data_IF_182615776688
#
_entry.id   IF_182615776688
#
_cell.length_a   1.000
_cell.length_b   1.000
_cell.length_c   1.000
_cell.angle_alpha   90.00
_cell.angle_beta   90.00
_cell.angle_gamma   90.00
#
_symmetry.space_group_name_H-M   'P 1'
#
loop_
_entity.id
_entity.type
_entity.pdbx_description
1 polymer ?
#
# COMPACT_ATOMS: atom_id res chain seq x y z
N UNK A 1 25.79 -19.27 -7.53
CA UNK A 1 24.88 -18.80 -7.75
C UNK A 1 24.93 -17.71 -6.85
N UNK A 2 25.43 -16.69 -6.36
CA UNK A 2 25.61 -15.91 -5.91
C UNK A 2 25.80 -14.80 -7.33
N UNK A 3 26.30 -15.40 -7.50
CA UNK A 3 27.16 -14.27 -9.05
C UNK A 3 25.89 -13.85 -10.27
N UNK A 4 24.70 -14.71 -10.20
CA UNK A 4 23.69 -14.90 -11.01
C UNK A 4 22.72 -14.12 -10.09
N UNK A 5 22.50 -13.99 -9.38
CA UNK A 5 21.75 -12.47 -7.84
C UNK A 5 22.42 -11.29 -8.34
N UNK A 6 23.43 -11.27 -8.07
CA UNK A 6 24.37 -9.77 -8.24
C UNK A 6 24.00 -9.37 -9.96
N UNK A 7 24.33 -10.10 -10.79
CA UNK A 7 24.28 -9.61 -11.99
C UNK A 7 22.82 -9.33 -12.45
N UNK A 8 21.41 -9.78 -11.52
CA UNK A 8 19.91 -9.13 -12.03
C UNK A 8 20.41 -8.21 -11.12
N UNK A 9 20.45 -8.16 -10.14
CA UNK A 9 20.02 -6.78 -8.62
C UNK A 9 20.97 -5.65 -9.64
N UNK A 10 22.06 -5.79 -10.47
CA UNK A 10 22.62 -4.89 -10.93
C UNK A 10 22.13 -4.25 -12.38
N UNK A 11 21.42 -5.51 -12.62
CA UNK A 11 20.72 -4.98 -14.02
C UNK A 11 19.71 -4.22 -13.83
N UNK A 12 18.92 -4.45 -12.74
CA UNK A 12 17.68 -4.18 -12.86
C UNK A 12 17.74 -2.73 -11.92
N UNK A 13 18.81 -2.37 -11.13
CA UNK A 13 19.32 -1.17 -10.68
C UNK A 13 19.23 0.05 -11.98
N UNK A 14 20.73 -0.55 -12.60
CA UNK A 14 21.20 -0.14 -13.97
C UNK A 14 20.01 0.68 -14.91
N UNK A 15 19.29 -0.47 -14.82
CA UNK A 15 18.09 -0.22 -16.07
C UNK A 15 17.44 0.59 -15.38
N UNK A 16 17.22 0.78 -14.12
CA UNK A 16 16.48 1.85 -13.67
C UNK A 16 16.71 3.23 -13.10
N UNK A 17 18.77 2.94 -13.14
CA UNK A 17 19.03 4.66 -13.12
C UNK A 17 18.77 5.10 -14.86
N UNK A 18 19.01 4.08 -15.95
CA UNK A 18 19.25 4.79 -17.59
C UNK A 18 17.52 5.10 -17.69
N UNK A 19 16.83 4.32 -17.36
CA UNK A 19 15.60 4.99 -17.23
C UNK A 19 14.80 6.46 -16.40
N UNK A 20 15.83 6.37 -15.50
CA UNK A 20 15.79 7.84 -14.41
C UNK A 20 16.08 9.17 -15.16
N UNK A 21 17.44 8.45 -15.91
CA UNK A 21 18.05 9.81 -16.71
C UNK A 21 17.27 9.81 -18.17
N UNK A 22 16.68 9.45 -18.82
CA UNK A 22 16.18 9.58 -19.94
C UNK A 22 15.03 9.87 -20.12
N UNK A 23 13.94 9.34 -18.91
CA UNK A 23 12.72 9.36 -18.69
C UNK A 23 12.28 10.81 -17.64
N UNK A 24 13.27 10.56 -16.26
CA UNK A 24 12.53 11.14 -15.61
C UNK A 24 12.04 10.55 -14.44
N UNK A 25 10.85 11.57 -13.84
CA UNK A 25 10.00 10.34 -12.29
C UNK A 25 8.95 9.80 -13.20
N UNK A 26 8.41 8.98 -13.16
CA UNK A 26 7.11 8.18 -13.66
C UNK A 26 5.89 9.41 -13.64
N UNK A 27 4.67 9.30 -14.69
CA UNK A 27 3.47 9.54 -14.18
C UNK A 27 3.00 8.50 -13.28
N UNK A 28 2.64 8.64 -11.96
CA UNK A 28 1.56 7.86 -11.46
C UNK A 28 -0.11 7.39 -12.05
N UNK A 29 -0.05 8.54 -12.74
CA UNK A 29 -1.19 7.98 -13.58
C UNK A 29 -1.39 6.88 -14.58
N UNK A 30 -0.95 6.92 -15.05
CA UNK A 30 -0.58 5.59 -15.65
C UNK A 30 -0.36 4.12 -15.21
N UNK A 31 -0.57 4.21 -13.84
CA UNK A 31 -0.18 2.97 -13.22
C UNK A 31 -1.86 2.81 -12.63
N UNK A 32 -2.81 3.83 -13.16
CA UNK A 32 -4.05 4.07 -12.28
C UNK A 32 -5.05 3.14 -12.70
N UNK A 33 -6.13 2.82 -12.49
CA UNK A 33 -6.95 1.50 -12.61
C UNK A 33 -7.64 1.86 -14.23
N UNK A 34 -7.52 0.45 -15.07
CA UNK A 34 -7.29 -0.64 -14.99
C UNK A 34 -5.83 -0.92 -15.08
N UNK A 35 -4.95 0.13 -15.36
CA UNK A 35 -3.48 -0.59 -15.53
C UNK A 35 -2.22 -1.22 -14.38
N UNK A 36 -2.76 -1.30 -13.31
CA UNK A 36 -2.67 -1.82 -12.08
C UNK A 36 -2.60 -3.07 -12.34
N UNK A 37 -4.36 -3.77 -11.96
CA UNK A 37 -4.84 -4.80 -12.09
C UNK A 37 -4.04 -5.60 -13.62
N UNK A 38 -3.66 -4.65 -14.56
CA UNK A 38 -3.35 -5.83 -15.46
C UNK A 38 -1.55 -5.97 -15.97
N UNK A 39 -0.91 -5.09 -14.87
CA UNK A 39 0.43 -5.32 -14.63
C UNK A 39 0.62 -6.48 -13.38
N UNK A 40 -0.14 -6.16 -12.16
CA UNK A 40 -0.38 -7.91 -11.38
C UNK A 40 -0.86 -9.07 -11.97
N UNK A 41 -1.59 -8.96 -12.80
CA UNK A 41 -1.59 -10.40 -13.61
C UNK A 41 -0.61 -10.50 -14.56
N UNK A 42 0.08 -9.23 -15.30
CA UNK A 42 0.60 -9.81 -16.32
C UNK A 42 2.39 -10.21 -15.48
N UNK A 43 2.26 -9.77 -14.70
CA UNK A 43 3.68 -9.73 -13.39
C UNK A 43 3.56 -11.42 -13.16
N UNK A 44 2.34 -11.65 -12.52
CA UNK A 44 2.03 -13.28 -11.90
C UNK A 44 1.82 -14.37 -13.13
N UNK A 45 1.64 -13.89 -14.54
CA UNK A 45 1.89 -14.60 -15.37
C UNK A 45 2.69 -15.03 -16.12
N UNK A 46 3.83 -13.68 -16.15
CA UNK A 46 5.53 -13.65 -16.75
C UNK A 46 5.90 -14.67 -15.20
N UNK A 47 5.90 -14.37 -13.76
CA UNK A 47 6.22 -15.50 -12.71
C UNK A 47 6.03 -16.76 -12.97
N UNK A 48 4.94 -17.01 -13.46
CA UNK A 48 4.43 -18.53 -13.80
C UNK A 48 5.35 -19.18 -14.85
N UNK A 49 5.52 -18.50 -15.73
CA UNK A 49 6.40 -19.14 -17.26
C UNK A 49 7.59 -19.04 -16.84
N UNK A 50 8.33 -18.06 -15.96
CA UNK A 50 9.62 -17.99 -16.08
C UNK A 50 10.20 -18.10 -14.44
N UNK A 51 9.40 -19.53 -13.83
CA UNK A 51 9.80 -19.88 -12.62
C UNK A 51 10.84 -20.79 -12.79
N UNK A 52 12.20 -20.10 -11.94
CA UNK A 52 13.53 -20.71 -11.91
C UNK A 52 13.45 -20.91 -10.57
N UNK A 53 14.48 -22.43 -10.65
CA UNK A 53 14.07 -23.00 -9.05
C UNK A 53 15.20 -22.10 -8.29
N UNK A 54 16.42 -20.87 -8.73
CA UNK A 54 17.15 -20.19 -8.11
C UNK A 54 16.83 -18.65 -7.91
N UNK A 55 15.35 -18.42 -8.58
CA UNK A 55 14.51 -17.38 -8.99
C UNK A 55 13.87 -17.31 -7.42
N UNK A 56 13.02 -18.31 -7.14
CA UNK A 56 12.22 -18.60 -5.86
C UNK A 56 12.89 -19.07 -4.92
N UNK A 57 14.37 -19.02 -5.06
CA UNK A 57 15.17 -19.01 -3.85
C UNK A 57 15.25 -18.10 -2.52
N UNK A 58 15.70 -18.76 -1.77
CA UNK A 58 15.48 -17.79 -0.24
C UNK A 58 16.63 -16.67 -0.53
N UNK A 59 18.14 -17.58 -0.78
CA UNK A 59 19.01 -16.18 -1.07
C UNK A 59 18.15 -14.97 -2.09
N UNK A 60 17.96 -15.46 -3.33
CA UNK A 60 17.49 -14.50 -4.36
C UNK A 60 16.06 -13.24 -3.63
N UNK A 61 15.31 -14.17 -3.06
CA UNK A 61 13.90 -13.69 -2.06
C UNK A 61 14.53 -12.38 -1.22
N UNK A 62 16.13 -12.69 -0.30
CA UNK A 62 16.68 -11.94 0.70
C UNK A 62 17.28 -11.00 0.28
N UNK A 63 17.66 -11.20 -0.91
CA UNK A 63 18.50 -9.92 -1.77
C UNK A 63 17.85 -8.92 -2.66
N UNK A 64 16.20 -9.57 -2.82
CA UNK A 64 15.20 -8.38 -3.21
C UNK A 64 14.68 -7.71 -2.22
N UNK A 65 14.50 -8.16 -1.36
CA UNK A 65 13.49 -8.04 0.08
C UNK A 65 14.69 -6.93 0.54
N UNK A 66 15.84 -6.97 0.52
CA UNK A 66 16.70 -6.22 1.92
C UNK A 66 17.23 -4.94 0.95
N UNK A 67 17.07 -5.28 -0.41
CA UNK A 67 17.08 -3.98 -1.22
C UNK A 67 16.01 -2.84 -1.41
N UNK A 68 14.87 -3.87 -1.69
CA UNK A 68 13.44 -3.05 -1.56
C UNK A 68 13.20 -2.45 0.02
N UNK A 69 13.60 -2.78 0.57
CA UNK A 69 14.17 -2.28 2.22
C UNK A 69 14.48 -1.36 2.48
N UNK A 70 15.79 -1.21 1.68
CA UNK A 70 16.65 -0.13 1.72
C UNK A 70 16.33 0.96 1.34
N UNK A 71 15.76 1.04 0.00
CA UNK A 71 15.29 1.80 -1.13
C UNK A 71 13.71 2.56 0.26
N UNK A 72 12.95 1.53 0.48
CA UNK A 72 12.12 1.62 1.31
C UNK A 72 11.98 2.94 2.77
N UNK A 73 13.19 2.51 3.11
CA UNK A 73 13.86 3.17 4.62
C UNK A 73 14.39 4.69 3.71
N UNK A 74 15.20 4.73 2.44
CA UNK A 74 15.40 6.35 1.67
C UNK A 74 14.16 7.15 1.60
N UNK A 75 12.92 6.72 1.56
CA UNK A 75 12.01 7.18 1.26
C UNK A 75 11.23 8.02 2.82
N UNK A 76 11.12 7.37 3.43
CA UNK A 76 10.89 7.64 5.09
C UNK A 76 11.52 8.67 5.80
N UNK A 77 12.89 8.19 5.78
CA UNK A 77 13.72 8.73 6.58
C UNK A 77 14.51 10.39 6.03
N UNK A 78 14.72 10.50 4.71
CA UNK A 78 15.12 11.57 4.09
C UNK A 78 14.34 12.27 3.12
N UNK A 79 13.41 13.39 3.45
CA UNK A 79 12.38 14.34 2.89
C UNK A 79 12.83 15.07 1.50
N UNK A 80 13.93 14.82 1.69
CA UNK A 80 14.32 15.37 0.23
C UNK A 80 14.47 14.44 -0.65
N UNK A 81 14.14 13.48 -0.31
CA UNK A 81 13.00 12.27 -1.55
C UNK A 81 11.61 12.37 -2.00
N UNK A 82 11.20 13.48 -1.36
CA UNK A 82 9.83 13.48 -2.02
C UNK A 82 9.99 12.96 -3.50
N UNK A 83 8.88 12.39 -3.82
CA UNK A 83 8.52 11.70 -5.42
C UNK A 83 9.49 10.45 -5.58
N UNK A 84 10.33 10.42 -4.86
CA UNK A 84 11.28 8.92 -5.24
C UNK A 84 10.65 7.70 -4.94
N UNK A 85 8.96 8.11 -4.64
CA UNK A 85 8.11 6.16 -5.31
C UNK A 85 8.24 6.92 -6.61
N UNK A 86 8.19 7.42 -7.24
CA UNK A 86 8.45 7.76 -8.88
C UNK A 86 9.81 7.35 -9.35
N UNK A 87 10.36 7.37 -8.79
CA UNK A 87 11.70 7.11 -9.77
C UNK A 87 11.63 5.46 -10.17
N UNK A 88 12.43 5.03 -11.53
CA UNK A 88 12.57 3.91 -12.03
C UNK A 88 13.54 2.49 -11.19
N UNK A 89 13.71 3.22 -10.31
CA UNK A 89 14.93 2.23 -9.82
C UNK A 89 14.17 1.57 -8.36
N UNK A 90 12.76 2.59 -8.17
CA UNK A 90 11.67 2.27 -6.89
C UNK A 90 10.73 0.97 -7.64
N UNK A 91 10.30 1.49 -8.76
CA UNK A 91 9.64 1.02 -9.12
C UNK A 91 9.63 -0.56 -10.20
N UNK A 92 11.23 -0.77 -10.38
CA UNK A 92 11.48 -2.13 -11.30
C UNK A 92 11.80 -2.51 -10.00
N UNK A 93 12.30 -2.29 -8.88
CA UNK A 93 12.87 -3.12 -7.60
C UNK A 93 11.14 -3.77 -6.68
N UNK A 94 9.86 -2.91 -7.05
CA UNK A 94 9.06 -3.30 -6.91
C UNK A 94 8.41 -4.64 -7.18
N UNK A 95 8.45 -4.30 -8.69
CA UNK A 95 8.09 -5.41 -9.92
C UNK A 95 9.02 -6.49 -9.65
N UNK A 96 10.38 -6.19 -9.86
CA UNK A 96 11.16 -7.66 -8.83
C UNK A 96 10.56 -8.40 -8.07
N UNK A 97 9.90 -8.06 -6.77
CA UNK A 97 9.60 -8.35 -5.65
C UNK A 97 8.45 -8.99 -5.63
N UNK A 98 7.70 -8.55 -6.67
CA UNK A 98 6.46 -8.71 -6.94
C UNK A 98 6.38 -10.02 -8.11
N UNK A 99 6.95 -9.93 -8.51
CA UNK A 99 7.52 -11.28 -9.69
C UNK A 99 8.40 -12.22 -8.66
N UNK A 100 9.28 -12.09 -7.75
CA UNK A 100 9.47 -13.41 -6.94
C UNK A 100 8.54 -13.85 -5.98
N UNK A 101 7.69 -13.18 -5.58
CA UNK A 101 6.57 -13.00 -4.52
C UNK A 101 5.81 -14.33 -5.10
N UNK A 102 5.32 -13.65 -6.61
CA UNK A 102 4.50 -14.66 -7.14
C UNK A 102 5.31 -15.92 -7.79
N UNK A 103 6.29 -15.73 -7.94
CA UNK A 103 7.14 -17.17 -8.58
C UNK A 103 7.23 -18.22 -6.93
N UNK A 104 7.32 -17.95 -5.90
CA UNK A 104 7.37 -18.46 -4.78
C UNK A 104 6.23 -19.32 -4.58
N UNK A 105 4.53 -18.51 -5.16
CA UNK A 105 3.54 -19.02 -4.62
C UNK A 105 3.32 -20.00 -5.35
N UNK A 106 3.67 -20.00 -6.94
CA UNK A 106 3.35 -21.15 -7.78
C UNK A 106 4.09 -22.41 -7.57
N UNK A 107 5.39 -22.24 -7.13
CA UNK A 107 6.30 -23.34 -6.43
C UNK A 107 6.09 -23.84 -5.44
N UNK A 108 5.29 -23.65 -4.50
CA UNK A 108 5.24 -24.27 -3.13
C UNK A 108 3.54 -24.18 -3.23
N UNK A 109 2.71 -25.37 -2.51
CA UNK A 109 1.61 -25.59 -2.84
C UNK A 109 0.93 -25.71 -1.43
N UNK A 110 1.65 -25.90 -0.24
CA UNK A 110 1.66 -25.71 1.25
C UNK A 110 0.56 -24.54 1.61
N UNK A 111 -0.56 -24.77 2.05
CA UNK A 111 -1.67 -23.83 2.04
C UNK A 111 -1.32 -22.73 3.53
N UNK A 112 -0.77 -23.40 4.05
CA UNK A 112 -0.31 -22.11 4.85
C UNK A 112 1.06 -21.30 4.76
N UNK A 113 1.75 -21.72 3.47
CA UNK A 113 3.01 -20.85 3.00
C UNK A 113 2.21 -19.96 2.12
N UNK A 114 1.09 -20.56 1.08
CA UNK A 114 0.30 -19.93 0.03
C UNK A 114 -0.47 -18.72 0.95
N UNK A 115 -1.27 -18.58 2.09
CA UNK A 115 -1.80 -17.65 2.39
C UNK A 115 -0.65 -16.48 2.47
N UNK A 116 0.42 -17.06 3.45
CA UNK A 116 1.46 -15.94 3.96
C UNK A 116 1.77 -14.80 2.54
N UNK A 117 2.33 -15.73 2.15
CA UNK A 117 2.94 -15.02 0.26
C UNK A 117 1.80 -14.30 -0.60
N UNK A 118 0.77 -14.91 -1.00
CA UNK A 118 -0.40 -14.46 -1.48
C UNK A 118 -0.94 -13.24 -0.57
N UNK A 119 -1.15 -13.30 0.77
CA UNK A 119 -1.19 -12.49 1.53
C UNK A 119 0.11 -10.93 1.42
N UNK A 120 0.90 -11.21 1.18
CA UNK A 120 2.06 -10.17 1.08
C UNK A 120 1.87 -9.66 -0.41
N UNK A 121 1.52 -10.49 -1.53
CA UNK A 121 1.52 -10.09 -2.58
C UNK A 121 0.10 -9.12 -3.09
N UNK A 122 -0.59 -9.73 -2.23
CA UNK A 122 -1.87 -8.39 -2.44
C UNK A 122 -1.84 -7.32 -1.40
N UNK A 123 -1.11 -7.60 -0.48
CA UNK A 123 -1.02 -6.55 0.53
C UNK A 123 0.19 -5.43 0.08
N UNK A 124 1.28 -5.90 -0.52
CA UNK A 124 2.16 -4.99 -1.39
C UNK A 124 1.90 -4.26 -2.66
N UNK A 125 0.81 -4.82 -3.48
CA UNK A 125 0.13 -4.35 -4.37
C UNK A 125 -0.78 -3.24 -3.95
N UNK A 126 -1.88 -3.63 -3.02
CA UNK A 126 -2.48 -2.17 -2.77
C UNK A 126 -2.01 -0.94 -2.39
N UNK A 127 -0.80 -1.61 -1.63
CA UNK A 127 -0.10 -0.34 -1.20
C UNK A 127 0.53 0.76 -2.24
N UNK A 128 1.12 -0.49 -3.25
CA UNK A 128 2.14 0.48 -4.34
C UNK A 128 1.45 1.03 -4.92
N UNK A 129 0.49 0.09 -5.85
CA UNK A 129 -0.32 0.11 -7.20
C UNK A 129 -1.61 0.81 -6.91
N UNK A 130 -1.90 0.54 -5.59
CA UNK A 130 -3.20 1.05 -5.10
C UNK A 130 -3.12 2.74 -4.64
N UNK A 131 -2.03 2.93 -4.51
CA UNK A 131 -1.73 4.43 -3.90
C UNK A 131 -1.61 5.27 -5.38
N UNK A 132 -1.53 4.98 -6.95
CA UNK A 132 -1.80 5.81 -8.05
C UNK A 132 -3.51 5.99 -8.25
N UNK A 133 -4.56 5.33 -7.66
CA UNK A 133 -6.07 5.65 -7.82
C UNK A 133 -6.38 6.57 -6.09
N UNK A 134 -5.17 7.10 -5.75
CA UNK A 134 -5.80 7.58 -4.09
C UNK A 134 -5.74 8.76 -4.53
N UNK A 135 -6.73 9.68 -4.49
CA UNK A 135 -6.90 11.30 -3.97
C UNK A 135 -6.78 11.52 -3.02
N UNK A 136 -6.69 13.02 -2.15
CA UNK A 136 -6.67 13.43 -1.58
C UNK A 136 -7.09 15.35 -1.22
N UNK A 137 -8.39 15.54 -1.10
CA UNK A 137 -8.53 16.90 -1.14
C UNK A 137 -8.42 17.38 0.14
N UNK A 138 -7.77 18.57 0.21
CA UNK A 138 -7.74 19.85 1.77
C UNK A 138 -8.94 20.88 1.13
N UNK A 139 -9.94 20.75 2.63
CA UNK A 139 -11.10 21.83 2.53
C UNK A 139 -11.20 22.17 3.59
N UNK A 140 -11.04 24.01 3.02
CA UNK A 140 -11.07 25.05 4.44
C UNK A 140 -12.19 25.35 4.51
N UNK A 141 -12.89 25.03 6.08
CA UNK A 141 -14.15 25.37 5.66
C UNK A 141 -13.95 26.01 7.61
N UNK A 142 -14.91 27.09 7.57
CA UNK A 142 -15.63 27.62 8.89
C UNK A 142 -16.91 27.36 9.50
N UNK A 143 -16.81 27.29 10.69
CA UNK A 143 -18.13 26.87 11.83
C UNK A 143 -19.38 27.11 10.40
N UNK A 144 -20.42 26.19 10.09
CA UNK A 144 -21.87 26.07 9.41
C UNK A 144 -21.20 26.39 7.59
N UNK A 145 -20.16 25.79 7.29
CA UNK A 145 -19.67 25.90 6.14
C UNK A 145 -20.34 24.77 5.47
N UNK A 146 -21.24 25.48 4.41
CA UNK A 146 -21.46 24.10 3.22
C UNK A 146 -20.78 23.84 2.99
N UNK A 147 -20.07 22.26 2.00
CA UNK A 147 -19.23 21.31 1.33
C UNK A 147 -19.65 20.47 0.82
N UNK A 148 -19.26 19.64 -0.69
CA UNK A 148 -19.60 19.16 -1.11
C UNK A 148 -18.64 18.02 -0.85
N UNK A 149 -19.23 16.18 -0.59
CA UNK A 149 -18.11 14.99 -0.68
C UNK A 149 -18.95 14.10 -1.62
N UNK A 150 -18.49 13.98 -2.89
CA UNK A 150 -18.99 13.01 -3.83
C UNK A 150 -20.18 13.57 -4.22
N UNK A 151 -20.60 14.93 -4.70
CA UNK A 151 -21.72 15.57 -4.93
C UNK A 151 -22.72 15.87 -4.24
N UNK A 152 -22.55 15.35 -2.72
CA UNK A 152 -23.78 15.42 -1.76
C UNK A 152 -22.81 16.55 -0.81
N UNK A 153 -24.29 17.11 -0.48
CA UNK A 153 -24.08 18.22 0.45
C UNK A 153 -23.94 17.88 1.99
N UNK A 154 -22.68 18.47 2.70
CA UNK A 154 -22.60 18.07 4.04
C UNK A 154 -22.30 19.76 4.56
N UNK A 155 -22.63 19.78 6.25
CA UNK A 155 -22.52 21.54 6.72
C UNK A 155 -21.64 20.68 7.85
N UNK A 156 -20.10 21.49 7.99
CA UNK A 156 -19.19 21.46 9.14
C UNK A 156 -19.79 21.95 10.07
N UNK A 157 -20.27 21.69 11.21
CA UNK A 157 -20.71 22.29 12.35
C UNK A 157 -19.99 22.72 13.07
N UNK A 158 -19.05 22.25 13.95
CA UNK A 158 -17.96 22.78 14.84
C UNK A 158 -16.47 21.95 14.51
N UNK A 159 -15.69 22.39 15.04
CA UNK A 159 -14.82 21.23 15.73
C UNK A 159 -14.35 21.85 17.17
N UNK A 160 -14.57 20.57 17.66
CA UNK A 160 -14.16 20.66 19.40
C UNK A 160 -12.69 20.41 19.91
N UNK A 161 -12.20 21.86 20.24
CA UNK A 161 -10.65 21.56 20.58
C UNK A 161 -10.49 20.86 21.62
N UNK A 162 -11.18 20.66 22.44
CA UNK A 162 -10.63 19.05 23.98
C UNK A 162 -10.70 18.11 23.09
N UNK A 163 -11.49 17.37 22.87
CA UNK A 163 -11.60 16.23 22.02
C UNK A 163 -11.40 16.41 20.50
N UNK A 164 -11.08 17.05 20.05
CA UNK A 164 -10.06 17.05 19.02
C UNK A 164 -10.92 16.48 17.40
N UNK A 165 -12.27 16.89 18.17
CA UNK A 165 -13.19 16.26 17.24
C UNK A 165 -14.03 16.94 16.57
N UNK A 166 -14.06 16.81 14.68
CA UNK A 166 -14.96 17.21 13.99
C UNK A 166 -16.04 17.02 13.58
N UNK A 167 -17.58 17.73 14.05
CA UNK A 167 -19.14 17.54 13.95
C UNK A 167 -19.12 18.18 12.71
N UNK A 168 -19.67 17.15 11.84
CA UNK A 168 -20.57 16.86 10.66
C UNK A 168 -21.66 16.72 10.40
N UNK A 169 -22.48 17.22 9.29
CA UNK A 169 -24.24 17.10 9.11
C UNK A 169 -24.06 16.83 7.59
N UNK A 170 -24.38 15.79 7.38
CA UNK A 170 -24.63 14.84 5.92
C UNK A 170 -26.08 14.87 6.12
N UNK A 171 -26.48 15.31 4.64
CA UNK A 171 -27.80 15.04 4.37
C UNK A 171 -29.20 15.77 5.26
N UNK A 172 -30.24 15.39 5.78
CA UNK A 172 -31.25 15.82 6.08
C UNK A 172 -31.04 16.09 8.25
N UNK A 173 -30.16 14.97 8.08
CA UNK A 173 -30.46 15.00 10.16
C UNK A 173 -28.70 14.05 10.46
N UNK A 174 -28.68 13.42 9.70
CA UNK A 174 -27.20 12.24 9.78
C UNK A 174 -25.82 13.16 10.60
N UNK A 175 -25.57 13.58 11.98
CA UNK A 175 -24.60 13.45 12.32
C UNK A 175 -23.17 12.84 12.74
N UNK A 176 -22.22 12.78 11.45
CA UNK A 176 -20.72 12.66 11.14
C UNK A 176 -19.67 13.02 12.25
N UNK A 177 -19.19 12.29 12.81
CA UNK A 177 -17.93 12.75 13.63
C UNK A 177 -16.53 11.57 13.12
N UNK A 178 -15.60 12.91 12.78
CA UNK A 178 -14.42 12.33 12.59
C UNK A 178 -13.72 13.17 13.51
N UNK A 179 -12.47 12.49 14.58
CA UNK A 179 -11.45 12.60 15.60
C UNK A 179 -10.40 12.60 14.16
N UNK A 180 -9.12 12.99 14.94
CA UNK A 180 -7.56 13.00 15.16
C UNK A 180 -7.34 11.63 14.90
N UNK A 181 -7.06 11.48 14.35
CA UNK A 181 -6.62 9.34 14.31
C UNK A 181 -7.85 8.48 14.19
N UNK A 182 -8.91 9.22 14.15
CA UNK A 182 -10.12 8.17 13.90
C UNK A 182 -10.84 8.82 12.66
N UNK A 183 -10.75 8.54 11.31
CA UNK A 183 -11.38 9.21 10.19
C UNK A 183 -13.17 8.56 10.35
N UNK A 184 -13.75 9.61 9.75
CA UNK A 184 -15.12 9.28 9.32
C UNK A 184 -15.21 8.70 7.96
N UNK A 185 -16.14 7.97 8.02
CA UNK A 185 -16.18 7.08 6.76
C UNK A 185 -17.17 7.50 6.09
N UNK A 186 -17.19 8.31 4.87
CA UNK A 186 -18.58 9.14 4.23
C UNK A 186 -18.01 8.74 2.99
N UNK A 187 -19.74 7.56 2.03
CA UNK A 187 -19.39 7.43 0.48
C UNK A 187 -17.94 7.61 -0.39
N UNK A 188 -17.44 6.45 0.40
CA UNK A 188 -16.35 5.64 0.20
C UNK A 188 -14.76 6.84 0.48
N UNK A 189 -15.22 7.63 1.02
CA UNK A 189 -14.19 8.41 1.16
C UNK A 189 -13.92 8.62 3.08
N UNK A 190 -12.32 8.67 3.23
CA UNK A 190 -12.11 9.11 4.69
C UNK A 190 -11.98 10.38 4.95
N UNK A 191 -12.97 10.88 5.93
CA UNK A 191 -12.69 11.94 6.61
C UNK A 191 -11.72 12.97 7.64
N UNK A 192 -10.59 13.25 7.49
CA UNK A 192 -9.87 13.63 8.88
C UNK A 192 -9.77 15.12 9.09
N UNK A 193 -10.07 15.52 10.70
CA UNK A 193 -9.08 16.60 10.92
C UNK A 193 -8.07 17.00 10.51
N UNK A 194 -7.50 17.74 9.62
CA UNK A 194 -6.29 17.81 9.82
C UNK A 194 -5.61 19.04 10.79
N UNK A 195 -6.05 20.20 10.80
CA UNK A 195 -5.33 21.30 11.76
C UNK A 195 -6.74 22.28 11.88
N UNK A 196 -6.58 23.04 12.74
CA UNK A 196 -7.55 24.20 13.34
C UNK A 196 -7.01 24.90 13.68
N UNK A 197 -7.19 26.18 13.36
CA UNK A 197 -6.33 27.37 12.81
C UNK A 197 -7.78 28.59 13.95
N UNK A 198 -6.75 28.72 15.01
CA UNK A 198 -8.19 29.62 16.01
C UNK A 198 -8.51 31.02 15.68
N UNK A 199 -7.12 31.57 15.16
CA UNK A 199 -7.38 33.19 14.77
C UNK A 199 -8.17 33.41 13.76
N UNK A 200 -8.48 32.59 12.68
CA UNK A 200 -9.25 32.19 11.77
C UNK A 200 -10.40 31.70 11.71
N UNK A 201 -10.85 30.57 12.74
CA UNK A 201 -11.81 30.07 13.00
C UNK A 201 -12.18 28.91 12.29
N UNK A 202 -10.78 28.70 11.59
CA UNK A 202 -11.50 27.44 10.47
C UNK A 202 -10.75 25.87 10.62
N UNK A 203 -11.36 25.48 10.31
CA UNK A 203 -11.10 23.85 10.43
C UNK A 203 -10.43 23.67 8.95
N UNK A 204 -9.20 22.53 8.83
CA UNK A 204 -8.60 22.18 7.75
C UNK A 204 -9.17 20.34 7.49
N UNK A 205 -10.08 19.87 6.64
CA UNK A 205 -10.53 19.09 6.59
C UNK A 205 -9.54 18.40 5.29
N UNK A 206 -9.44 16.93 5.07
CA UNK A 206 -8.38 16.14 4.82
C UNK A 206 -9.37 14.83 4.10
N UNK A 207 -10.20 15.37 2.98
CA UNK A 207 -10.74 13.93 2.42
C UNK A 207 -10.18 13.35 1.30
N UNK A 208 -10.14 11.73 1.73
CA UNK A 208 -9.18 10.97 1.38
C UNK A 208 -10.00 9.71 0.46
N UNK A 209 -10.01 10.12 -0.51
CA UNK A 209 -10.43 8.24 -1.36
C UNK A 209 -8.88 7.33 -1.61
N UNK A 210 -9.66 5.86 -1.00
CA UNK A 210 -8.63 5.01 -1.40
C UNK A 210 -9.46 4.14 -1.57
N UNK A 211 -9.33 3.53 -2.76
CA UNK A 211 -10.41 2.58 -3.29
C UNK A 211 -9.58 1.21 -2.99
N UNK A 212 -8.29 1.13 -2.94
CA UNK A 212 -7.79 -0.13 -2.75
C UNK A 212 -7.35 -0.98 -0.95
N UNK A 213 -7.71 -0.01 -0.31
CA UNK A 213 -7.60 0.42 1.09
C UNK A 213 -8.22 -0.94 1.60
N UNK A 214 -9.20 -1.53 1.23
CA UNK A 214 -9.80 -2.84 1.73
C UNK A 214 -9.12 -4.52 0.90
N UNK A 215 -8.51 -3.86 0.03
CA UNK A 215 -7.24 -4.84 -1.01
C UNK A 215 -6.23 -5.51 -0.02
N UNK A 216 -5.42 -4.14 0.13
CA UNK A 216 -4.61 -4.04 1.37
C UNK A 216 -4.84 -4.53 2.47
N UNK A 217 -6.24 -4.27 3.39
CA UNK A 217 -6.33 -4.81 4.47
C UNK A 217 -6.90 -6.63 4.31
N UNK A 218 -7.15 -7.25 3.60
CA UNK A 218 -7.54 -8.29 2.95
C UNK A 218 -6.24 -9.05 3.31
N UNK A 219 -4.91 -8.25 2.37
CA UNK A 219 -3.36 -8.99 1.99
C UNK A 219 -2.79 -9.18 3.48
N UNK A 220 -3.32 -8.04 4.19
CA UNK A 220 -3.03 -8.30 5.81
C UNK A 220 -3.19 -9.10 6.64
N UNK A 221 -4.56 -9.37 6.78
CA UNK A 221 -5.05 -10.19 7.15
C UNK A 221 -4.83 -11.59 7.40
N UNK A 222 -4.57 -11.95 5.67
CA UNK A 222 -4.21 -13.23 5.04
C UNK A 222 -2.61 -13.52 5.97
N UNK A 223 -2.01 -12.35 6.15
CA UNK A 223 -0.50 -12.34 7.10
C UNK A 223 -1.02 -13.00 8.53
N UNK A 224 -1.86 -12.09 8.99
CA UNK A 224 -2.21 -12.22 10.46
C UNK A 224 -2.75 -13.44 10.81
N UNK A 225 -3.70 -14.01 10.21
CA UNK A 225 -4.16 -15.62 10.21
C UNK A 225 -2.93 -16.21 10.05
N UNK A 226 -1.99 -16.34 9.50
CA UNK A 226 -1.07 -17.29 8.44
C UNK A 226 -0.36 -17.16 10.27
N UNK A 227 0.34 -16.20 10.68
CA UNK A 227 1.06 -15.99 11.65
C UNK A 227 0.44 -16.24 13.22
N UNK A 228 -1.07 -16.07 12.67
CA UNK A 228 -1.34 -17.07 14.54
C UNK A 228 -1.68 -18.60 14.39
N UNK A 229 -2.00 -19.70 13.00
CA UNK A 229 -2.53 -20.26 12.76
C UNK A 229 -0.67 -21.51 12.74
N UNK A 230 0.35 -20.83 12.40
CA UNK A 230 1.49 -21.40 11.76
C UNK A 230 2.04 -22.38 12.98
N UNK A 231 1.67 -21.45 14.36
CA UNK A 231 1.77 -21.83 15.58
C UNK A 231 1.84 -23.10 16.35
N UNK A 232 0.16 -23.34 15.86
CA UNK A 232 -0.41 -24.44 16.07
C UNK A 232 -0.51 -25.60 15.30
N UNK A 233 0.03 -25.34 13.93
CA UNK A 233 0.57 -26.21 12.52
C UNK A 233 2.34 -27.13 13.18
N UNK A 234 2.77 -26.11 14.06
CA UNK A 234 3.94 -26.69 14.68
C UNK A 234 4.25 -27.72 15.71
N UNK A 235 3.28 -27.01 16.64
CA UNK A 235 3.03 -27.72 17.50
C UNK A 235 2.00 -29.24 17.60
N UNK A 236 1.24 -29.24 16.61
CA UNK A 236 0.62 -30.84 16.10
C UNK A 236 1.52 -31.66 15.19
N UNK A 237 2.61 -30.89 14.98
CA UNK A 237 3.55 -31.60 14.35
C UNK A 237 4.55 -32.37 15.13
N UNK A 238 4.82 -31.52 15.92
CA UNK A 238 5.83 -31.97 17.20
C UNK A 238 4.86 -32.75 17.95
N UNK A 239 3.41 -32.69 18.47
CA UNK A 239 2.79 -33.81 19.22
C UNK A 239 2.85 -35.46 18.23
N UNK A 240 2.71 -35.74 17.02
CA UNK A 240 2.52 -36.54 16.79
C UNK A 240 4.02 -37.46 16.06
N UNK A 241 4.60 -36.51 15.96
CA UNK A 241 6.54 -37.10 16.10
C UNK A 241 6.80 -37.68 17.20
N UNK A 242 5.91 -37.36 18.91
CA UNK A 242 6.24 -38.57 19.78
C UNK A 242 5.53 -39.59 20.41
N UNK A 243 4.44 -39.73 19.72
CA UNK A 243 3.52 -40.60 19.39
C UNK A 243 4.39 -42.10 18.15
#
# INVERSE_FOLDING_TARGET
MWRKISIVQTAVIMLGVILQLLLGNIQLAFFAFPMNVALMILVSVSAYYCRKTWVSGIAFSLAVISIWLLLSLCLGLFPIFSGYSRSWVFVLQTLLLLFVLSSVIFRRHDFMFFIAHFGMLVAVSGAFWGACDQTTEQVLLKENALFKISNKECTFIKFDKETQVAYLLTGKSDTLTAAVNHPAYYKGRDIYPQTYNAEHNVCVLLIVFQPWKWVEYAGIACILIWAILVPFKILNKRRNSYV
#
